data_IF_123661733665
#
_entry.id   IF_123661733665
#
_cell.length_a   1.000
_cell.length_b   1.000
_cell.length_c   1.000
_cell.angle_alpha   90.00
_cell.angle_beta   90.00
_cell.angle_gamma   90.00
#
_symmetry.space_group_name_H-M   'P 1'
#
loop_
_entity.id
_entity.type
_entity.pdbx_description
1 polymer ?
#
# COMPACT_ATOMS: atom_id res chain seq x y z
N UNK A 1 5.10 -15.90 37.00
CA UNK A 1 4.70 -14.47 36.08
C UNK A 1 4.67 -15.06 34.56
N UNK A 2 4.37 -15.61 34.28
CA UNK A 2 4.11 -15.32 32.32
C UNK A 2 3.23 -15.12 32.02
N UNK A 3 1.83 -15.04 32.54
CA UNK A 3 0.35 -14.49 32.03
C UNK A 3 0.64 -12.83 31.68
N UNK A 4 1.62 -12.42 32.20
CA UNK A 4 2.59 -10.89 32.13
C UNK A 4 2.12 -10.79 30.31
N UNK A 5 4.01 -11.65 30.10
CA UNK A 5 4.06 -11.90 28.76
C UNK A 5 3.32 -11.81 27.67
N UNK A 6 2.12 -12.48 27.83
CA UNK A 6 1.19 -12.81 27.10
C UNK A 6 0.40 -11.60 26.60
N UNK A 7 0.03 -11.14 27.70
CA UNK A 7 -0.63 -9.65 27.73
C UNK A 7 -0.01 -8.69 27.45
N UNK A 8 1.35 -8.89 27.32
CA UNK A 8 2.09 -7.57 26.45
C UNK A 8 2.20 -7.92 25.08
N UNK A 9 2.81 -9.66 24.78
CA UNK A 9 3.11 -9.84 23.54
C UNK A 9 2.11 -9.94 22.53
N UNK A 10 0.88 -10.33 23.08
CA UNK A 10 -0.48 -10.39 22.42
C UNK A 10 -0.89 -8.97 22.06
N UNK A 11 -1.20 -7.99 22.38
CA UNK A 11 -1.35 -6.81 21.74
C UNK A 11 -0.90 -6.23 21.04
N UNK A 12 0.68 -6.35 21.20
CA UNK A 12 2.39 -5.98 20.82
C UNK A 12 2.25 -6.38 19.12
N UNK A 13 1.78 -7.16 18.84
CA UNK A 13 2.00 -8.14 17.78
C UNK A 13 0.80 -7.63 16.97
N UNK A 14 -0.66 -7.78 17.50
CA UNK A 14 -1.55 -7.21 16.58
C UNK A 14 -1.42 -5.74 16.65
N UNK A 15 -0.92 -4.67 17.76
CA UNK A 15 -1.14 -3.49 17.18
C UNK A 15 0.31 -3.04 15.96
N UNK A 16 1.46 -3.94 15.74
CA UNK A 16 2.53 -3.71 14.80
C UNK A 16 1.58 -4.48 14.02
N UNK A 17 0.76 -5.46 13.86
CA UNK A 17 0.20 -6.23 12.56
C UNK A 17 -0.70 -4.94 11.59
N UNK A 18 -1.64 -4.23 12.50
CA UNK A 18 -2.42 -3.36 11.68
C UNK A 18 -1.45 -2.03 11.32
N UNK A 19 -0.86 -1.73 12.00
CA UNK A 19 0.09 -0.59 11.47
C UNK A 19 1.08 -1.07 10.13
N UNK A 20 1.28 -2.55 10.21
CA UNK A 20 2.11 -2.88 8.86
C UNK A 20 1.28 -3.27 7.99
N UNK A 21 -0.27 -3.41 8.13
CA UNK A 21 -1.24 -3.46 6.80
C UNK A 21 -1.52 -2.12 6.60
N UNK A 22 -1.88 -1.27 7.54
CA UNK A 22 -2.14 -0.04 7.16
C UNK A 22 -0.79 1.10 6.01
N UNK A 23 -0.33 0.84 6.88
CA UNK A 23 1.14 1.50 5.98
C UNK A 23 1.27 0.59 4.41
N UNK A 24 1.02 -0.59 4.31
CA UNK A 24 0.73 -1.33 2.63
C UNK A 24 -0.29 -1.00 2.28
N UNK A 25 -1.29 -0.61 2.78
CA UNK A 25 -2.44 0.08 1.97
C UNK A 25 -2.06 1.69 1.30
N UNK A 26 -1.90 2.00 2.57
CA UNK A 26 -1.51 3.91 2.02
C UNK A 26 -0.88 3.55 0.76
N UNK A 27 0.33 3.16 0.84
CA UNK A 27 1.14 2.65 -0.06
C UNK A 27 0.76 2.28 -1.74
N UNK A 28 0.48 1.10 -1.61
CA UNK A 28 -0.15 0.60 -2.55
C UNK A 28 -0.95 1.50 -3.59
N UNK A 29 -2.08 2.34 -2.38
CA UNK A 29 -3.31 3.13 -2.97
C UNK A 29 -2.17 4.21 -3.91
N UNK A 30 -1.01 4.95 -3.34
CA UNK A 30 -0.09 6.27 -3.78
C UNK A 30 0.62 5.53 -5.06
N UNK A 31 1.27 3.81 -4.83
CA UNK A 31 1.13 3.08 -6.61
C UNK A 31 0.76 3.39 -7.47
N UNK A 32 -0.74 2.78 -6.51
CA UNK A 32 -2.03 2.58 -7.82
C UNK A 32 -1.99 3.46 -8.07
N UNK A 33 -2.63 4.39 -7.86
CA UNK A 33 -2.66 6.01 -8.23
C UNK A 33 -1.90 6.54 -9.73
N UNK A 34 -0.55 6.36 -8.87
CA UNK A 34 0.28 7.01 -9.92
C UNK A 34 0.25 6.01 -11.20
N UNK A 35 0.15 5.03 -11.69
CA UNK A 35 -0.30 4.19 -12.77
C UNK A 35 -1.71 4.74 -13.37
N UNK A 36 -2.50 5.30 -12.75
CA UNK A 36 -4.22 5.30 -12.98
C UNK A 36 -3.96 6.82 -13.74
N UNK A 37 -2.77 7.44 -13.47
CA UNK A 37 -2.85 9.30 -13.75
C UNK A 37 -1.54 8.97 -14.24
N UNK A 38 -1.08 8.83 -15.32
CA UNK A 38 0.13 8.74 -16.17
C UNK A 38 -0.53 8.98 -17.56
N UNK A 39 -0.60 10.17 -18.30
CA UNK A 39 -1.50 10.89 -19.10
C UNK A 39 -0.68 10.28 -20.33
N UNK A 40 0.21 10.58 -19.94
CA UNK A 40 1.36 10.30 -21.53
C UNK A 40 1.16 8.99 -22.20
N UNK A 41 1.02 7.71 -20.63
CA UNK A 41 0.82 6.51 -21.84
C UNK A 41 -0.42 6.91 -22.98
N UNK A 42 -1.66 7.43 -22.46
CA UNK A 42 -1.95 7.68 -23.54
C UNK A 42 -2.36 8.72 -24.64
N UNK A 43 -1.51 9.71 -24.32
CA UNK A 43 -0.62 10.59 -25.63
C UNK A 43 0.74 9.36 -26.79
N UNK A 44 1.19 8.69 -25.98
CA UNK A 44 2.51 8.22 -26.73
C UNK A 44 1.10 7.32 -27.70
N UNK A 45 0.26 6.52 -27.43
CA UNK A 45 -0.64 5.94 -28.01
C UNK A 45 -1.31 6.56 -29.51
N UNK A 46 -1.89 7.69 -29.01
CA UNK A 46 -2.51 8.35 -29.62
C UNK A 46 -1.37 9.25 -30.97
N UNK A 47 -0.56 9.23 -30.82
CA UNK A 47 0.27 9.98 -31.46
C UNK A 47 0.74 8.66 -32.92
N UNK A 48 1.03 7.30 -32.24
CA UNK A 48 0.98 5.97 -33.14
C UNK A 48 0.00 5.58 -34.24
N UNK A 49 -1.56 6.23 -34.20
CA UNK A 49 -2.40 5.80 -34.72
C UNK A 49 -3.11 6.98 -35.88
N UNK A 50 -2.08 7.73 -35.93
CA UNK A 50 -2.10 9.19 -36.70
C UNK A 50 -1.32 9.00 -38.03
N UNK A 51 -0.11 7.48 -37.95
CA UNK A 51 0.79 7.73 -38.92
C UNK A 51 0.23 6.55 -39.82
#
# INVERSE_FOLDING_TARGET
MWYFAWLLGLPLAVAFAVLNAMWYELMDDRARKRLSEDPTAAMARMGNENH
#
